data_IF_593685525328
#
_entry.id   IF_593685525328
#
_cell.length_a   1.000
_cell.length_b   1.000
_cell.length_c   1.000
_cell.angle_alpha   90.00
_cell.angle_beta   90.00
_cell.angle_gamma   90.00
#
_symmetry.space_group_name_H-M   'P 1'
#
loop_
_entity.id
_entity.type
_entity.pdbx_description
1 polymer ?
#
# COMPACT_ATOMS: atom_id res chain seq x y z
N UNK A 1 2.02 22.83 8.48
CA UNK A 1 2.80 21.41 7.66
C UNK A 1 2.85 20.33 7.97
N UNK A 2 2.07 19.18 7.36
CA UNK A 2 1.57 17.68 7.94
C UNK A 2 2.90 16.86 7.11
N UNK A 3 3.96 16.04 8.40
CA UNK A 3 4.85 14.50 8.52
C UNK A 3 4.70 13.59 7.35
N UNK A 4 5.07 13.07 6.98
CA UNK A 4 5.33 12.02 5.92
C UNK A 4 4.25 10.95 7.03
N UNK A 5 4.75 10.93 7.82
CA UNK A 5 4.17 9.47 9.19
C UNK A 5 2.53 9.85 9.53
N UNK A 6 2.16 11.09 9.64
CA UNK A 6 0.96 11.62 9.65
C UNK A 6 0.18 11.64 8.21
N UNK A 7 0.82 11.78 7.36
CA UNK A 7 -0.23 11.19 5.72
C UNK A 7 -0.44 9.74 5.86
N UNK A 8 0.37 8.79 5.77
CA UNK A 8 0.94 7.17 5.65
C UNK A 8 -0.83 7.16 7.03
N UNK A 9 -0.31 7.49 8.45
CA UNK A 9 -1.31 7.19 9.08
C UNK A 9 -2.82 7.37 9.13
N UNK A 10 -3.04 8.63 8.05
CA UNK A 10 -4.71 8.79 7.96
C UNK A 10 -5.14 8.01 6.59
N UNK A 11 -3.99 7.78 5.71
CA UNK A 11 -4.62 7.16 4.86
C UNK A 11 -4.67 5.50 5.36
N UNK A 12 -3.81 4.62 6.13
CA UNK A 12 -4.21 3.99 6.67
C UNK A 12 -5.47 3.55 7.30
N UNK A 13 -5.95 4.62 8.57
CA UNK A 13 -6.57 4.41 9.12
C UNK A 13 -8.06 4.64 8.45
N UNK A 14 -8.28 5.56 6.99
CA UNK A 14 -9.23 5.66 6.21
C UNK A 14 -9.40 4.17 5.32
N UNK A 15 -8.24 4.01 4.78
CA UNK A 15 -8.61 2.67 3.95
C UNK A 15 -8.27 1.32 4.71
N UNK A 16 -8.08 0.76 5.52
CA UNK A 16 -8.10 -0.46 6.34
C UNK A 16 -8.87 -0.38 7.32
N UNK A 17 -8.90 1.00 8.55
CA UNK A 17 -9.60 0.81 8.99
C UNK A 17 -11.10 1.25 9.14
N UNK A 18 -11.40 1.45 8.22
CA UNK A 18 -12.78 2.22 7.60
C UNK A 18 -12.90 3.51 8.68
N UNK A 19 -12.15 4.43 8.76
CA UNK A 19 -12.76 5.31 10.08
C UNK A 19 -12.92 6.38 9.18
N UNK A 20 -14.12 7.00 9.57
CA UNK A 20 -14.57 8.33 9.36
C UNK A 20 -13.25 9.57 9.24
N UNK A 21 -13.65 10.38 8.41
CA UNK A 21 -12.88 11.35 8.61
C UNK A 21 -12.73 12.50 9.92
N UNK A 22 -14.12 12.63 10.08
CA UNK A 22 -13.94 12.95 11.72
C UNK A 22 -13.57 12.14 13.14
N UNK A 23 -13.59 10.58 12.97
CA UNK A 23 -12.67 10.13 13.80
C UNK A 23 -10.95 10.50 13.29
N UNK A 24 -11.03 10.30 12.62
CA UNK A 24 -9.56 10.28 12.23
C UNK A 24 -8.63 11.61 12.48
N UNK A 25 -9.41 12.73 12.77
CA UNK A 25 -9.53 14.24 13.17
C UNK A 25 -8.98 14.13 14.63
N UNK A 26 -10.34 13.53 15.23
CA UNK A 26 -10.05 13.76 16.62
C UNK A 26 -8.38 12.58 16.98
N UNK A 27 -8.18 11.52 16.46
CA UNK A 27 -6.73 10.40 16.72
C UNK A 27 -5.29 11.27 16.46
N UNK A 28 -5.22 12.01 15.33
CA UNK A 28 -4.47 12.59 14.99
C UNK A 28 -4.30 14.13 15.48
N UNK A 29 -5.29 14.38 16.05
CA UNK A 29 -5.29 16.25 16.42
C UNK A 29 -5.20 16.81 15.21
N UNK A 30 -5.53 16.53 13.70
CA UNK A 30 -5.80 17.65 12.71
C UNK A 30 -6.69 17.98 11.79
N UNK A 31 -7.14 19.09 11.32
CA UNK A 31 -8.20 19.43 11.13
C UNK A 31 -9.40 18.37 10.17
N UNK A 32 -10.32 18.54 10.10
CA UNK A 32 -10.85 17.38 9.37
C UNK A 32 -10.87 18.04 7.50
N UNK A 33 -10.61 19.48 7.54
CA UNK A 33 -10.29 19.74 6.15
C UNK A 33 -9.03 19.67 5.50
N UNK A 34 -8.28 19.30 5.83
CA UNK A 34 -6.74 18.80 5.99
C UNK A 34 -6.74 17.34 5.33
N UNK A 35 -7.51 16.87 6.15
CA UNK A 35 -7.52 15.23 6.09
C UNK A 35 -8.25 14.91 4.87
N UNK A 36 -9.66 15.48 4.50
CA UNK A 36 -10.28 15.38 3.32
C UNK A 36 -9.69 15.78 2.40
N UNK A 37 -8.87 16.74 1.81
CA UNK A 37 -7.98 17.21 1.18
C UNK A 37 -6.91 16.26 0.40
N UNK A 38 -6.14 15.72 2.01
CA UNK A 38 -5.20 14.50 1.67
C UNK A 38 -5.88 13.57 0.83
N UNK A 39 -7.17 12.77 1.31
CA UNK A 39 -7.90 11.94 0.59
C UNK A 39 -8.56 12.27 -0.83
N UNK A 40 -8.56 13.08 -0.80
CA UNK A 40 -9.26 13.61 -1.96
C UNK A 40 -8.29 13.35 -2.80
N UNK A 41 -6.91 14.26 -2.91
CA UNK A 41 -5.43 14.56 -3.43
C UNK A 41 -5.22 12.75 -4.03
N UNK A 42 -5.01 12.02 -3.11
CA UNK A 42 -4.84 10.55 -3.38
C UNK A 42 -5.62 9.47 -4.33
N UNK A 43 -7.04 9.95 -3.71
CA UNK A 43 -7.89 9.50 -4.66
C UNK A 43 -7.67 9.87 -5.96
N UNK A 44 -7.56 10.99 -6.28
CA UNK A 44 -7.30 11.70 -7.57
C UNK A 44 -6.27 10.89 -8.54
N UNK A 45 -5.13 10.76 -8.15
CA UNK A 45 -3.60 10.28 -7.98
C UNK A 45 -4.05 8.61 -8.39
N UNK A 46 -4.76 7.89 -7.49
CA UNK A 46 -4.93 6.62 -7.80
C UNK A 46 -6.04 6.74 -9.28
N UNK A 47 -7.20 7.59 -9.46
CA UNK A 47 -7.82 7.41 -10.93
C UNK A 47 -6.84 8.25 -11.60
N UNK A 48 -6.01 9.48 -11.82
CA UNK A 48 -5.08 9.61 -12.57
C UNK A 48 -4.18 8.24 -13.56
N UNK A 49 -3.54 7.43 -12.46
CA UNK A 49 -2.85 6.02 -12.58
C UNK A 49 -3.54 5.12 -13.67
N UNK A 50 -5.05 5.18 -13.00
CA UNK A 50 -5.77 4.00 -13.69
C UNK A 50 -6.37 4.22 -15.11
N UNK A 51 -6.11 5.88 -15.63
CA UNK A 51 -5.98 6.48 -16.56
C UNK A 51 -5.25 6.30 -17.87
N UNK A 52 -3.72 6.66 -17.26
CA UNK A 52 -2.67 6.17 -17.78
C UNK A 52 -2.52 4.57 -18.26
N UNK A 53 -3.02 3.55 -17.11
CA UNK A 53 -2.49 2.34 -17.33
C UNK A 53 -3.79 1.65 -18.83
N UNK A 54 -4.58 2.65 -18.67
CA UNK A 54 -5.77 2.19 -19.67
C UNK A 54 -5.38 2.83 -21.42
N UNK A 55 -5.10 4.16 -21.43
CA UNK A 55 -4.29 4.44 -22.76
C UNK A 55 -2.97 4.27 -23.37
N UNK A 56 -1.93 3.35 -22.38
CA UNK A 56 -1.04 2.54 -22.90
C UNK A 56 -1.49 1.42 -23.22
N UNK A 57 -1.74 0.99 -23.89
CA UNK A 57 -1.99 -0.62 -24.80
C UNK A 57 -0.37 -1.34 -24.53
N UNK A 58 -1.22 -1.94 -22.99
CA UNK A 58 -0.22 -3.10 -22.64
C UNK A 58 1.49 -3.03 -23.09
N UNK A 59 2.41 -1.85 -22.16
CA UNK A 59 3.65 -1.91 -22.75
C UNK A 59 4.08 -2.77 -21.20
N UNK A 60 4.59 -4.05 -21.20
CA UNK A 60 5.22 -4.95 -20.89
C UNK A 60 4.49 -5.67 -20.20
N UNK A 61 4.13 -7.20 -19.83
CA UNK A 61 3.51 -7.96 -19.83
C UNK A 61 4.19 -7.90 -18.41
N UNK A 62 5.49 -8.07 -18.72
CA UNK A 62 6.24 -8.42 -17.01
C UNK A 62 5.87 -7.55 -15.45
N UNK A 63 5.72 -6.36 -16.31
CA UNK A 63 5.38 -5.24 -14.94
C UNK A 63 3.96 -5.40 -14.38
N UNK A 64 3.00 -5.68 -15.17
CA UNK A 64 1.80 -5.58 -14.51
C UNK A 64 1.77 -7.44 -13.63
N UNK A 65 2.62 -8.69 -14.35
CA UNK A 65 3.00 -9.06 -13.56
C UNK A 65 3.48 -9.10 -12.30
N UNK A 66 4.75 -8.63 -12.16
CA UNK A 66 5.14 -8.15 -10.79
C UNK A 66 4.49 -7.36 -9.93
N UNK A 67 3.15 -6.44 -10.66
CA UNK A 67 2.34 -5.67 -9.37
C UNK A 67 1.45 -6.61 -9.20
N UNK A 68 0.93 -7.53 -9.54
CA UNK A 68 -0.30 -8.81 -9.27
C UNK A 68 0.84 -9.54 -8.24
N UNK A 69 2.09 -10.19 -8.47
CA UNK A 69 2.45 -10.93 -7.43
C UNK A 69 2.74 -10.07 -6.22
N UNK A 70 3.07 -8.81 -6.43
CA UNK A 70 3.17 -7.70 -5.18
C UNK A 70 2.19 -7.73 -4.21
N UNK A 71 0.75 -7.75 -4.83
CA UNK A 71 -0.42 -7.71 -4.17
C UNK A 71 -0.97 -8.75 -3.85
N UNK A 72 -0.20 -10.46 -4.26
CA UNK A 72 -0.89 -11.46 -3.41
C UNK A 72 -0.19 -11.82 -1.91
N UNK A 73 -0.77 -12.04 -1.25
CA UNK A 73 -0.42 -12.62 -0.15
C UNK A 73 1.16 -13.34 0.46
N UNK A 74 1.90 -13.17 0.92
CA UNK A 74 3.78 -13.41 0.96
C UNK A 74 3.48 -15.17 2.04
N UNK A 75 4.46 -16.04 1.23
CA UNK A 75 4.23 -17.06 1.32
C UNK A 75 4.79 -17.92 2.91
N UNK A 76 5.32 -16.86 3.90
CA UNK A 76 5.89 -18.05 4.96
C UNK A 76 5.30 -16.85 6.54
N UNK A 77 4.83 -17.75 6.89
CA UNK A 77 4.25 -17.54 8.56
C UNK A 77 5.62 -17.15 9.38
N UNK A 78 6.73 -17.33 9.55
CA UNK A 78 7.97 -16.52 10.36
C UNK A 78 7.86 -15.08 10.23
N UNK A 79 7.71 -14.74 8.86
CA UNK A 79 8.69 -13.19 8.66
C UNK A 79 6.90 -12.32 8.37
N UNK A 80 5.56 -12.99 8.91
CA UNK A 80 4.60 -12.30 8.92
C UNK A 80 4.61 -12.01 10.34
N UNK A 81 4.88 -12.80 10.96
CA UNK A 81 5.00 -12.45 13.04
C UNK A 81 5.54 -11.27 13.51
N UNK A 82 6.74 -11.59 12.41
CA UNK A 82 8.00 -10.39 13.22
C UNK A 82 7.58 -8.61 12.42
N UNK A 83 7.13 -9.10 10.89
CA UNK A 83 6.26 -7.81 10.12
C UNK A 83 5.58 -7.51 11.00
N UNK A 84 4.53 -7.94 11.35
CA UNK A 84 3.42 -7.42 12.67
C UNK A 84 3.66 -6.86 13.86
N UNK A 85 5.04 -7.70 14.80
CA UNK A 85 5.76 -7.19 15.84
C UNK A 85 6.64 -5.80 15.92
N UNK A 86 7.47 -5.62 14.80
CA UNK A 86 8.21 -4.68 14.64
C UNK A 86 7.57 -3.77 13.31
N UNK A 87 6.27 -4.46 12.95
CA UNK A 87 5.57 -3.27 11.78
C UNK A 87 6.51 -3.11 10.70
N UNK A 88 7.12 -4.09 9.71
CA UNK A 88 8.02 -4.25 8.07
C UNK A 88 7.42 -5.46 7.59
N UNK A 89 6.90 -4.94 6.40
CA UNK A 89 6.56 -6.19 5.53
C UNK A 89 7.85 -6.79 4.62
N UNK A 90 7.72 -8.42 4.52
CA UNK A 90 9.06 -8.90 3.99
C UNK A 90 8.41 -9.92 2.14
N UNK A 91 9.22 -10.32 1.90
CA UNK A 91 9.29 -11.11 0.96
C UNK A 91 10.58 -11.94 -0.11
N UNK A 92 10.67 -12.86 -0.18
CA UNK A 92 11.60 -13.91 -0.20
C UNK A 92 11.18 -15.14 -1.34
N UNK A 93 11.31 -15.41 -2.25
CA UNK A 93 12.71 -15.24 -3.09
C UNK A 93 12.22 -15.41 -4.67
N UNK A 94 12.96 -15.29 -5.67
CA UNK A 94 12.39 -14.69 -7.07
C UNK A 94 12.35 -16.19 -7.80
N UNK A 95 11.71 -16.24 -9.01
CA UNK A 95 11.23 -17.34 -9.64
C UNK A 95 12.40 -18.02 -10.72
N UNK A 96 13.50 -17.31 -11.00
CA UNK A 96 15.04 -17.22 -11.86
C UNK A 96 15.52 -18.21 -10.94
N UNK A 97 15.19 -19.06 -9.95
CA UNK A 97 16.40 -20.24 -9.70
C UNK A 97 15.17 -21.26 -9.41
N UNK A 98 15.32 -21.90 -10.29
CA UNK A 98 15.07 -23.31 -9.82
C UNK A 98 16.22 -23.95 -9.25
N UNK A 99 16.31 -24.74 -8.24
CA UNK A 99 16.93 -25.63 -6.94
C UNK A 99 17.77 -24.66 -6.80
N UNK A 100 16.68 -24.46 -5.47
CA UNK A 100 17.12 -24.49 -3.71
C UNK A 100 15.96 -25.48 -3.34
N UNK A 101 16.18 -27.16 -3.16
CA UNK A 101 15.62 -28.05 -2.27
C UNK A 101 16.85 -27.94 -1.15
N UNK A 102 16.83 -27.69 -0.17
CA UNK A 102 17.16 -28.40 0.91
C UNK A 102 17.10 -27.69 1.93
N UNK A 103 16.34 -28.14 3.36
CA UNK A 103 15.89 -29.63 4.00
C UNK A 103 14.97 -28.75 4.85
#
# INVERSE_FOLDING_TARGET
MINLDQKAEILIKYFRENMSQRAIARKIKLSRTTIRKYIDDYESKCEEIGKLTSDNGVTNNNTLNLVTEMVLAPKYEGLIKISLYYGFKYRFCNVAKSNEKAI
#
